data_IF_720452468560
#
_entry.id   IF_720452468560
#
_cell.length_a   1.000
_cell.length_b   1.000
_cell.length_c   1.000
_cell.angle_alpha   90.00
_cell.angle_beta   90.00
_cell.angle_gamma   90.00
#
_symmetry.space_group_name_H-M   'P 1'
#
loop_
_entity.id
_entity.type
_entity.pdbx_description
1 polymer ?
#
# COMPACT_ATOMS: atom_id res chain seq x y z
N UNK A 1 -28.42 -24.61 -0.86
CA UNK A 1 -29.30 -23.36 -1.71
C UNK A 1 -29.22 -22.07 -1.94
N UNK A 2 -27.88 -21.54 -0.64
CA UNK A 2 -27.70 -20.20 -1.00
C UNK A 2 -26.40 -19.05 -1.23
N UNK A 3 -25.64 -20.42 -1.28
CA UNK A 3 -24.15 -19.67 -1.67
C UNK A 3 -24.10 -18.80 -3.49
N UNK A 4 -25.27 -19.80 -4.33
CA UNK A 4 -25.05 -18.92 -6.13
C UNK A 4 -25.61 -17.58 -5.98
N UNK A 5 -26.78 -17.86 -5.00
CA UNK A 5 -27.59 -16.40 -4.77
C UNK A 5 -26.40 -14.75 -4.49
N UNK A 6 -25.48 -15.14 -3.54
CA UNK A 6 -24.80 -14.21 -3.43
C UNK A 6 -23.77 -13.75 -3.52
N UNK A 7 -23.58 -14.72 -5.10
CA UNK A 7 -22.30 -13.62 -6.31
C UNK A 7 -22.55 -12.88 -7.07
N UNK A 8 -23.99 -12.62 -7.09
CA UNK A 8 -24.76 -11.85 -8.23
C UNK A 8 -24.70 -10.15 -7.09
N UNK A 9 -25.06 -10.10 -5.42
CA UNK A 9 -25.02 -9.03 -5.18
C UNK A 9 -23.86 -7.76 -5.15
N UNK A 10 -24.19 -6.86 -5.43
CA UNK A 10 -23.69 -5.58 -4.82
C UNK A 10 -23.05 -5.76 -3.54
N UNK A 11 -21.32 -5.01 -3.44
CA UNK A 11 -21.21 -4.59 -2.37
C UNK A 11 -21.96 -3.78 -1.40
N UNK A 12 -22.70 -3.39 -1.89
CA UNK A 12 -23.63 -1.97 -1.08
C UNK A 12 -24.63 -2.99 -0.90
N UNK A 13 -25.04 -4.32 -0.95
CA UNK A 13 -26.36 -5.40 -0.64
C UNK A 13 -25.85 -6.25 0.17
N UNK A 14 -24.67 -6.64 -0.20
CA UNK A 14 -23.65 -7.77 1.04
C UNK A 14 -23.55 -7.11 1.89
N UNK A 15 -23.44 -5.74 2.09
CA UNK A 15 -23.18 -4.47 3.31
C UNK A 15 -24.66 -4.72 4.24
N UNK A 16 -25.66 -4.42 3.54
CA UNK A 16 -26.73 -4.32 3.69
C UNK A 16 -27.42 -5.99 4.98
N UNK A 17 -26.99 -6.53 4.42
CA UNK A 17 -27.11 -8.00 4.85
C UNK A 17 -26.08 -8.60 5.94
N UNK A 18 -24.80 -8.00 6.14
CA UNK A 18 -23.85 -8.28 6.80
C UNK A 18 -24.13 -7.49 8.27
N UNK A 19 -24.67 -6.16 8.06
CA UNK A 19 -24.69 -5.18 9.18
C UNK A 19 -26.34 -5.65 9.57
N UNK A 20 -27.57 -6.77 8.92
CA UNK A 20 -28.48 -7.26 9.48
C UNK A 20 -28.05 -8.68 10.35
N UNK A 21 -26.89 -8.76 10.52
CA UNK A 21 -26.36 -10.26 11.52
C UNK A 21 -25.89 -11.25 10.63
N UNK A 22 -26.28 -10.94 8.95
CA UNK A 22 -25.50 -12.23 8.24
C UNK A 22 -23.83 -11.84 8.47
N UNK A 23 -23.01 -11.77 8.91
CA UNK A 23 -21.90 -11.82 9.16
C UNK A 23 -21.02 -12.85 8.53
N UNK A 24 -21.65 -13.92 7.80
CA UNK A 24 -20.98 -15.14 6.86
C UNK A 24 -20.74 -14.26 5.31
N UNK A 25 -21.10 -12.79 5.22
CA UNK A 25 -21.34 -12.73 3.66
C UNK A 25 -20.09 -11.63 3.64
N UNK A 26 -19.62 -10.91 5.06
CA UNK A 26 -18.02 -10.69 4.26
C UNK A 26 -17.14 -10.89 4.09
N UNK A 27 -16.64 -12.76 4.83
CA UNK A 27 -16.02 -13.26 3.42
C UNK A 27 -15.57 -12.70 1.52
N UNK A 28 -17.38 -12.79 1.39
CA UNK A 28 -17.29 -12.28 -0.03
C UNK A 28 -16.87 -10.63 -0.43
N UNK A 29 -17.35 -9.81 0.75
CA UNK A 29 -16.39 -8.46 0.52
C UNK A 29 -15.08 -8.59 0.41
N UNK A 30 -14.11 -9.95 1.17
CA UNK A 30 -12.74 -9.45 1.40
C UNK A 30 -12.25 -10.47 -0.01
N UNK A 31 -12.90 -12.20 -0.23
CA UNK A 31 -12.58 -12.07 -1.79
C UNK A 31 -12.32 -11.38 -2.69
N UNK A 32 -13.47 -10.24 -2.88
CA UNK A 32 -13.55 -9.42 -3.97
C UNK A 32 -12.78 -8.46 -4.10
N UNK A 33 -11.95 -8.13 -2.79
CA UNK A 33 -11.40 -6.73 -3.07
C UNK A 33 -9.63 -7.20 -2.56
N UNK A 34 -9.51 -8.67 -1.67
CA UNK A 34 -8.28 -8.20 -1.11
C UNK A 34 -7.07 -8.18 -2.24
N UNK A 35 -7.30 -8.56 -3.28
CA UNK A 35 -6.26 -8.81 -4.47
C UNK A 35 -5.71 -7.16 -4.09
N UNK A 36 -6.83 -6.89 -4.05
CA UNK A 36 -6.45 -4.76 -4.60
C UNK A 36 -5.83 -3.92 -3.35
N UNK A 37 -6.30 -4.54 -1.94
CA UNK A 37 -5.80 -3.77 -0.93
C UNK A 37 -4.45 -4.48 -1.36
N UNK A 38 -4.14 -5.70 -1.11
CA UNK A 38 -2.61 -6.25 -0.73
C UNK A 38 -1.52 -5.38 -1.99
N UNK A 39 -2.33 -5.22 -3.48
CA UNK A 39 -1.62 -4.62 -4.40
C UNK A 39 -1.23 -3.19 -3.89
N UNK A 40 -2.16 -2.11 -2.72
CA UNK A 40 -2.07 -1.11 -2.23
C UNK A 40 -0.79 -1.41 -1.23
N UNK A 41 -0.85 -2.01 -0.58
CA UNK A 41 0.05 -2.07 0.50
C UNK A 41 1.27 -2.91 0.31
N UNK A 42 1.69 -3.48 -0.82
CA UNK A 42 2.88 -3.71 -1.28
C UNK A 42 3.34 -2.46 -2.03
N UNK A 43 2.78 -2.01 -2.58
CA UNK A 43 2.94 -0.86 -3.11
C UNK A 43 3.64 0.47 -2.01
N UNK A 44 3.47 0.25 -0.93
CA UNK A 44 4.20 0.85 0.50
C UNK A 44 4.81 0.21 0.73
N UNK A 45 4.72 -0.62 1.22
CA UNK A 45 5.49 -1.43 2.40
C UNK A 45 7.12 -2.05 1.42
N UNK A 46 6.65 -2.88 0.29
CA UNK A 46 7.61 -3.11 -0.87
C UNK A 46 8.19 -4.63 -0.24
N UNK A 47 7.54 -5.25 0.68
CA UNK A 47 7.72 -6.46 1.33
C UNK A 47 6.14 -7.42 1.84
N UNK A 48 6.32 -8.52 0.51
CA UNK A 48 5.61 -9.27 0.64
C UNK A 48 5.09 -9.51 2.30
N UNK A 49 5.71 -10.05 3.42
CA UNK A 49 5.28 -10.24 4.49
C UNK A 49 4.46 -8.76 5.49
N UNK A 50 4.72 -8.04 5.42
CA UNK A 50 4.41 -6.88 6.09
C UNK A 50 3.42 -6.32 5.03
N UNK A 51 3.38 -6.06 3.68
CA UNK A 51 1.85 -6.41 2.82
C UNK A 51 0.64 -7.00 3.52
N UNK A 52 1.06 -8.06 3.78
CA UNK A 52 -0.05 -9.85 4.04
C UNK A 52 -0.50 -9.33 5.44
N UNK A 53 0.51 -9.02 6.62
CA UNK A 53 0.08 -8.18 8.05
C UNK A 53 -1.31 -7.05 7.58
N UNK A 54 -0.52 -5.86 6.71
CA UNK A 54 -1.13 -4.94 6.63
C UNK A 54 -2.60 -5.21 5.93
N UNK A 55 -2.80 -5.75 5.04
CA UNK A 55 -3.76 -6.39 3.92
C UNK A 55 -4.79 -6.79 5.23
N UNK A 56 -4.52 -7.92 6.38
CA UNK A 56 -5.45 -8.33 7.44
C UNK A 56 -5.65 -7.09 7.80
N UNK A 57 -5.26 -6.48 8.92
CA UNK A 57 -5.50 -5.21 9.62
C UNK A 57 -6.85 -4.44 8.76
N UNK A 58 -6.03 -3.89 7.54
CA UNK A 58 -7.70 -3.13 6.91
C UNK A 58 -8.64 -3.92 6.49
N UNK A 59 -8.61 -5.26 6.17
CA UNK A 59 -9.82 -6.10 6.61
C UNK A 59 -10.53 -5.73 7.94
N UNK A 60 -9.88 -6.09 8.91
CA UNK A 60 -10.31 -6.17 10.26
C UNK A 60 -10.93 -4.53 10.66
N UNK A 61 -10.05 -3.53 10.23
CA UNK A 61 -10.57 -2.29 10.90
C UNK A 61 -11.67 -1.87 9.81
N UNK A 62 -11.70 -2.70 8.51
CA UNK A 62 -12.95 -2.22 7.61
C UNK A 62 -14.62 -3.12 8.34
N UNK A 63 -13.83 -4.59 8.89
CA UNK A 63 -15.26 -5.20 9.82
C UNK A 63 -15.61 -4.08 10.67
N UNK A 64 -14.63 -3.80 11.66
CA UNK A 64 -15.34 -3.02 12.91
C UNK A 64 -15.67 -1.56 12.62
N UNK A 65 -15.31 -0.87 11.15
CA UNK A 65 -16.04 0.39 10.70
C UNK A 65 -17.58 -0.05 9.56
N UNK A 66 -17.34 -0.87 9.82
CA UNK A 66 -18.28 -1.17 8.45
C UNK A 66 -19.54 -0.95 8.59
N UNK A 67 -20.58 -0.19 9.93
CA UNK A 67 -21.58 0.17 10.38
C UNK A 67 -21.37 2.31 10.03
N UNK A 68 -20.24 2.14 9.73
CA UNK A 68 -19.82 3.55 9.59
C UNK A 68 -20.27 4.00 7.89
N UNK A 69 -20.03 2.88 7.24
CA UNK A 69 -20.33 3.28 5.43
C UNK A 69 -21.54 3.41 5.27
N UNK A 70 -21.48 5.12 4.68
CA UNK A 70 -22.75 5.77 4.59
C UNK A 70 -23.20 5.01 2.88
N UNK A 71 -22.72 4.87 2.15
CA UNK A 71 -22.87 4.52 0.92
C UNK A 71 -22.00 5.92 -0.25
N UNK A 72 -22.11 6.70 0.67
CA UNK A 72 -21.75 8.10 -0.02
C UNK A 72 -20.37 7.64 -0.99
N UNK A 73 -20.23 6.92 -1.54
CA UNK A 73 -19.11 6.32 -2.28
C UNK A 73 -18.93 4.89 -2.66
N UNK A 74 -18.30 4.20 -3.48
CA UNK A 74 -18.03 2.92 -4.25
C UNK A 74 -17.45 2.12 -2.55
N UNK A 75 -17.99 1.23 -2.49
CA UNK A 75 -16.90 0.52 -1.15
C UNK A 75 -15.75 0.62 -1.47
N UNK A 76 -15.41 0.02 -2.28
CA UNK A 76 -13.50 0.37 -2.78
C UNK A 76 -12.81 1.20 -2.34
N UNK A 77 -13.09 2.26 -3.05
CA UNK A 77 -12.59 3.66 -2.38
C UNK A 77 -13.12 3.94 -1.11
N UNK A 78 -13.78 3.53 -0.45
CA UNK A 78 -13.96 3.29 1.17
C UNK A 78 -12.70 2.68 1.64
N UNK A 79 -12.69 1.45 1.44
CA UNK A 79 -11.65 0.63 1.54
C UNK A 79 -10.47 0.75 1.23
N UNK A 80 -9.88 1.83 -0.25
CA UNK A 80 -8.60 2.26 -0.27
C UNK A 80 -8.43 3.41 0.45
N UNK A 81 -9.29 4.09 1.35
CA UNK A 81 -8.94 5.11 2.31
C UNK A 81 -7.82 4.47 3.45
N UNK A 82 -9.36 3.31 3.94
CA UNK A 82 -8.63 2.65 5.01
C UNK A 82 -7.59 1.99 4.78
N UNK A 83 -6.87 1.56 3.61
CA UNK A 83 -5.54 0.60 3.20
C UNK A 83 -4.45 1.66 3.00
N UNK A 84 -5.11 3.29 2.52
CA UNK A 84 -3.87 4.40 2.57
C UNK A 84 -3.38 4.74 3.19
N UNK A 85 -4.31 4.88 4.74
CA UNK A 85 -4.25 5.19 5.50
C UNK A 85 -3.25 4.43 6.56
N UNK A 86 -3.67 3.02 6.79
CA UNK A 86 -2.96 2.33 7.70
C UNK A 86 -1.68 2.37 7.16
N UNK A 87 -1.38 1.92 5.75
CA UNK A 87 0.16 2.52 5.33
C UNK A 87 1.14 3.18 5.36
N UNK A 88 0.65 4.23 5.39
CA UNK A 88 1.34 5.52 5.70
C UNK A 88 1.03 5.59 7.06
N UNK A 89 0.41 4.76 8.10
CA UNK A 89 0.90 4.64 9.75
C UNK A 89 2.32 3.62 9.58
N UNK A 90 2.14 2.39 9.14
CA UNK A 90 2.99 1.98 9.08
C UNK A 90 4.34 2.28 8.93
N UNK A 91 4.46 2.94 7.87
CA UNK A 91 5.86 3.44 7.19
C UNK A 91 5.87 4.87 7.84
N UNK A 92 4.91 5.21 8.69
CA UNK A 92 5.66 6.20 9.67
C UNK A 92 6.57 5.45 10.90
N UNK A 93 5.60 4.47 11.71
CA UNK A 93 5.85 3.68 12.92
C UNK A 93 7.08 3.67 12.56
N UNK A 94 7.53 2.18 11.24
CA UNK A 94 9.17 2.02 10.45
C UNK A 94 10.01 2.79 10.43
N UNK A 95 9.67 4.20 9.93
CA UNK A 95 10.70 5.37 9.70
C UNK A 95 11.34 6.03 11.28
N UNK A 96 10.58 5.83 11.83
CA UNK A 96 10.65 6.46 13.56
C UNK A 96 11.63 5.39 14.14
N UNK A 97 10.76 4.17 14.36
CA UNK A 97 11.66 2.57 14.97
C UNK A 97 13.05 2.93 14.01
N UNK A 98 13.55 2.94 12.87
CA UNK A 98 14.66 3.18 12.14
C UNK A 98 15.47 4.45 12.47
N UNK A 99 15.10 5.62 12.97
CA UNK A 99 15.84 6.42 13.40
C UNK A 99 16.76 6.09 15.07
N UNK A 100 15.15 5.46 15.32
CA UNK A 100 15.55 4.84 17.00
C UNK A 100 17.07 4.14 17.05
N UNK A 101 16.46 3.27 16.59
CA UNK A 101 17.41 2.39 16.66
C UNK A 101 18.90 2.41 15.91
N UNK A 102 18.97 3.54 14.99
CA UNK A 102 20.27 4.47 14.63
C UNK A 102 20.67 5.16 15.74
N UNK A 103 20.16 5.70 16.43
CA UNK A 103 20.24 6.64 17.96
C UNK A 103 21.21 5.54 18.56
N UNK A 104 20.21 4.32 19.45
CA UNK A 104 20.30 3.79 20.38
C UNK A 104 22.03 2.59 19.55
N UNK A 105 22.14 2.02 18.22
CA UNK A 105 23.68 1.97 17.47
C UNK A 105 24.42 2.78 17.58
N UNK A 106 24.16 4.08 17.81
CA UNK A 106 25.17 5.10 17.99
C UNK A 106 25.79 4.86 19.07
N UNK A 107 25.00 4.99 20.28
CA UNK A 107 25.17 5.28 21.50
C UNK A 107 25.89 3.83 22.42
N UNK A 108 25.47 2.81 22.01
CA UNK A 108 25.64 1.51 22.18
C UNK A 108 26.79 0.57 21.28
N UNK A 109 27.74 1.23 20.07
CA UNK A 109 28.40 0.78 19.27
C UNK A 109 27.93 -0.58 18.40
N UNK A 110 26.88 -0.85 18.64
CA UNK A 110 26.41 -2.13 17.45
C UNK A 110 25.98 -2.18 16.42
N UNK A 111 26.55 -2.36 15.29
CA UNK A 111 25.68 -2.16 14.03
C UNK A 111 24.77 -2.61 14.06
N UNK A 112 23.77 -1.87 13.47
CA UNK A 112 22.17 -2.44 12.92
C UNK A 112 22.07 -3.37 12.12
N UNK A 113 21.99 -4.31 12.08
CA UNK A 113 22.01 -4.88 10.73
C UNK A 113 20.17 -4.86 9.83
N UNK A 114 19.89 -4.03 9.13
CA UNK A 114 19.07 -4.28 8.12
C UNK A 114 18.96 -5.23 7.58
N UNK A 115 18.33 -6.79 8.17
CA UNK A 115 17.52 -7.55 7.06
C UNK A 115 16.58 -7.37 6.28
N UNK A 116 17.02 -6.96 4.92
CA UNK A 116 15.61 -7.45 4.53
C UNK A 116 15.67 -8.52 3.69
N UNK A 117 14.89 -9.85 4.00
CA UNK A 117 14.65 -10.94 3.47
C UNK A 117 13.36 -10.85 2.53
N UNK A 118 13.56 -11.48 1.14
CA UNK A 118 13.41 -11.72 0.02
C UNK A 118 12.59 -13.04 0.05
N UNK A 119 11.60 -13.30 -0.25
CA UNK A 119 10.74 -14.40 -0.76
C UNK A 119 11.53 -15.16 -2.11
N UNK A 120 11.96 -15.92 -1.64
CA UNK A 120 12.49 -16.95 -3.24
C UNK A 120 11.33 -17.09 -4.44
N UNK A 121 11.58 -16.69 -5.50
CA UNK A 121 10.93 -17.18 -6.75
C UNK A 121 12.24 -17.77 -7.90
N UNK A 122 11.65 -18.70 -8.24
CA UNK A 122 13.06 -19.20 -9.31
C UNK A 122 13.59 -18.91 -10.40
N UNK A 123 14.46 -17.60 -10.28
CA UNK A 123 15.27 -17.39 -10.88
C UNK A 123 16.27 -17.12 -10.97
N UNK A 124 17.41 -17.30 -11.83
CA UNK A 124 19.21 -17.48 -11.72
C UNK A 124 19.04 -16.01 -10.83
N UNK A 125 20.27 -16.75 -9.77
CA UNK A 125 20.79 -15.71 -8.70
C UNK A 125 21.51 -14.55 -8.86
N UNK A 126 22.10 -14.78 -10.32
CA UNK A 126 22.33 -13.60 -10.88
C UNK A 126 21.19 -12.10 -11.10
N UNK A 127 20.22 -12.66 -11.77
CA UNK A 127 19.14 -11.85 -11.80
C UNK A 127 18.22 -11.63 -10.91
N UNK A 128 18.11 -12.48 -9.76
CA UNK A 128 17.75 -12.13 -8.68
C UNK A 128 18.06 -10.74 -7.80
N UNK A 129 19.48 -11.02 -7.66
CA UNK A 129 19.88 -10.01 -7.01
C UNK A 129 20.03 -8.43 -7.85
N UNK A 130 20.06 -8.38 -9.36
CA UNK A 130 19.74 -7.14 -9.90
C UNK A 130 18.15 -6.53 -9.77
N UNK A 131 17.62 -7.49 -9.48
CA UNK A 131 16.13 -7.21 -9.00
C UNK A 131 16.01 -6.75 -7.93
N UNK A 132 16.27 -7.10 -6.51
CA UNK A 132 16.52 -7.19 -5.48
C UNK A 132 16.78 -5.80 -5.41
N UNK A 133 18.40 -5.26 -5.88
CA UNK A 133 18.92 -3.83 -5.85
C UNK A 133 17.99 -2.86 -6.39
N UNK A 134 17.18 -3.30 -7.63
CA UNK A 134 16.34 -2.14 -8.21
C UNK A 134 14.94 -1.69 -7.50
N UNK A 135 14.29 -3.32 -6.70
CA UNK A 135 13.20 -3.00 -6.10
C UNK A 135 13.41 -1.95 -4.86
N UNK A 136 14.93 -2.35 -4.21
CA UNK A 136 15.27 -1.42 -3.27
C UNK A 136 15.95 -0.16 -3.66
N UNK A 137 16.14 0.28 -4.48
CA UNK A 137 16.18 1.75 -4.94
C UNK A 137 15.03 2.42 -5.50
N UNK A 138 13.99 1.78 -5.75
CA UNK A 138 12.99 2.16 -6.29
C UNK A 138 11.86 2.44 -4.96
N UNK A 139 11.91 1.51 -3.82
CA UNK A 139 11.68 1.68 -2.70
C UNK A 139 12.07 3.22 -1.91
N UNK A 140 13.38 2.96 -1.63
CA UNK A 140 13.93 4.68 -1.21
C UNK A 140 13.56 5.85 -1.91
N UNK A 141 13.68 5.14 -3.05
CA UNK A 141 12.83 6.51 -3.69
C UNK A 141 11.63 7.04 -3.33
N UNK A 142 10.61 5.69 -3.54
CA UNK A 142 9.50 6.19 -2.80
C UNK A 142 8.97 7.12 -1.44
N UNK A 143 10.01 6.24 -0.61
CA UNK A 143 9.80 7.19 0.76
C UNK A 143 10.86 8.37 0.66
N UNK A 144 11.10 8.84 -0.40
CA UNK A 144 11.57 10.42 -0.05
C UNK A 144 10.26 11.47 -0.57
N UNK A 145 9.15 10.58 -1.18
CA UNK A 145 7.76 11.28 -1.83
C UNK A 145 7.41 12.16 -0.70
N UNK A 146 6.97 13.06 -0.62
CA UNK A 146 5.64 14.12 0.49
C UNK A 146 4.66 12.51 0.12
N UNK A 147 4.22 12.58 1.28
CA UNK A 147 2.74 11.40 1.54
C UNK A 147 1.87 11.21 0.57
N UNK A 148 1.17 12.31 0.55
CA UNK A 148 0.57 12.64 -1.00
C UNK A 148 0.65 12.52 -2.36
N UNK A 149 2.24 12.54 -2.93
CA UNK A 149 2.52 12.32 -3.28
C UNK A 149 2.51 10.88 -4.20
N UNK A 150 3.50 10.38 -2.68
CA UNK A 150 3.54 8.82 -2.76
C UNK A 150 2.21 7.73 -3.02
N UNK A 151 0.95 8.66 -1.92
CA UNK A 151 -0.18 7.79 -2.45
C UNK A 151 -0.46 7.60 -3.87
N UNK A 152 -0.49 9.17 -4.57
CA UNK A 152 -1.43 9.38 -5.84
C UNK A 152 -0.19 8.67 -7.07
N UNK A 153 1.47 8.25 -6.89
CA UNK A 153 1.86 7.47 -7.38
C UNK A 153 1.87 5.72 -7.47
N UNK A 154 1.39 5.31 -5.78
CA UNK A 154 1.51 4.35 -5.80
C UNK A 154 0.00 3.89 -6.39
N UNK A 155 -0.93 4.17 -6.17
CA UNK A 155 -2.51 3.90 -6.48
C UNK A 155 -2.71 4.39 -8.33
N UNK A 156 -1.83 5.14 -8.86
CA UNK A 156 -1.64 4.95 -10.16
C UNK A 156 -0.75 4.04 -10.97
N UNK A 157 0.25 3.03 -10.39
CA UNK A 157 0.70 2.25 -10.94
C UNK A 157 1.31 0.98 -10.50
N UNK A 158 0.33 0.67 -9.29
CA UNK A 158 0.09 -0.25 -8.78
C UNK A 158 -1.29 -0.60 -8.67
N UNK A 159 -2.14 0.13 -8.68
CA UNK A 159 -3.85 0.23 -8.55
C UNK A 159 -4.32 0.13 -10.18
N UNK A 160 -3.72 0.24 -10.74
CA UNK A 160 -3.89 0.89 -12.26
C UNK A 160 -5.07 2.40 -12.37
N UNK A 161 -5.09 2.78 -11.17
CA UNK A 161 -6.19 3.64 -10.91
C UNK A 161 -6.33 5.51 -11.85
N UNK A 162 -7.22 5.66 -12.30
CA UNK A 162 -7.64 6.88 -13.05
C UNK A 162 -7.08 8.47 -12.13
N UNK A 163 -6.99 9.27 -12.65
CA UNK A 163 -6.89 10.33 -12.09
C UNK A 163 -8.04 10.49 -11.06
N UNK A 164 -9.35 10.35 -11.55
CA UNK A 164 -10.96 10.67 -11.48
C UNK A 164 -10.91 9.55 -9.89
N UNK A 165 -10.58 8.62 -9.69
CA UNK A 165 -10.73 7.34 -8.89
C UNK A 165 -9.73 7.94 -8.20
N UNK A 166 -8.28 8.51 -8.05
CA UNK A 166 -7.42 8.59 -7.19
C UNK A 166 -7.77 10.07 -6.41
N UNK A 167 -8.71 10.89 -7.28
CA UNK A 167 -9.45 12.03 -6.43
C UNK A 167 -10.67 11.75 -5.59
N UNK A 168 -11.20 10.71 -6.10
CA UNK A 168 -12.06 9.96 -4.73
C UNK A 168 -11.47 9.44 -3.59
N UNK A 169 -10.37 9.22 -3.84
CA UNK A 169 -10.13 8.21 -2.42
C UNK A 169 -8.90 9.43 -2.21
N UNK A 170 -8.49 10.57 -2.14
CA UNK A 170 -8.07 11.47 -1.99
C UNK A 170 -8.58 12.54 -1.40
N UNK A 171 -10.01 12.62 -1.80
CA UNK A 171 -10.59 13.50 -1.32
C UNK A 171 -10.89 14.69 -2.11
N UNK A 172 -10.13 15.32 -3.03
CA UNK A 172 -9.48 16.07 -3.67
C UNK A 172 -9.61 16.19 -5.66
N UNK A 173 -9.85 17.01 -6.24
CA UNK A 173 -9.97 17.19 -7.55
C UNK A 173 -8.96 16.50 -8.55
N UNK A 174 -9.57 16.46 -9.81
CA UNK A 174 -8.44 15.19 -10.98
C UNK A 174 -7.04 16.41 -11.20
N UNK A 175 -7.37 17.28 -11.38
CA UNK A 175 -6.27 18.41 -11.57
C UNK A 175 -5.29 18.45 -10.62
N UNK A 176 -5.81 18.36 -9.14
CA UNK A 176 -4.73 18.64 -7.68
C UNK A 176 -4.53 17.07 -8.38
N UNK A 177 -4.58 16.10 -8.38
CA UNK A 177 -3.97 14.92 -8.98
C UNK A 177 -2.90 14.38 -9.64
N UNK A 178 -2.97 15.03 -10.99
CA UNK A 178 -2.30 15.45 -12.20
C UNK A 178 -0.83 16.17 -11.60
N UNK A 179 -1.28 17.35 -10.46
CA UNK A 179 -0.46 17.82 -10.06
C UNK A 179 0.90 17.06 -9.33
N UNK A 180 -0.14 16.52 -8.33
CA UNK A 180 0.70 15.20 -7.62
C UNK A 180 1.96 13.97 -8.19
N UNK A 181 0.85 13.85 -9.52
CA UNK A 181 1.35 12.85 -10.20
C UNK A 181 3.09 13.42 -10.82
N UNK A 182 2.67 14.70 -11.46
CA UNK A 182 3.53 15.72 -12.11
C UNK A 182 5.12 15.40 -11.00
N UNK A 183 4.78 16.06 -10.09
CA UNK A 183 5.72 16.64 -8.90
C UNK A 183 6.08 14.92 -8.31
N UNK A 184 5.66 14.00 -8.28
CA UNK A 184 6.53 12.66 -7.70
C UNK A 184 6.78 12.05 -8.90
N UNK A 185 6.66 12.35 -10.24
CA UNK A 185 7.64 11.91 -11.23
C UNK A 185 8.82 12.24 -11.26
N UNK A 186 8.63 13.69 -11.53
CA UNK A 186 9.67 15.06 -11.02
C UNK A 186 10.94 14.76 -9.87
N UNK A 187 10.66 14.40 -8.77
CA UNK A 187 11.08 14.22 -7.44
C UNK A 187 11.67 12.51 -7.64
N UNK A 188 10.70 11.62 -8.06
CA UNK A 188 11.25 9.96 -8.10
C UNK A 188 12.69 10.10 -9.00
N UNK A 189 12.51 11.07 -10.50
CA UNK A 189 13.52 10.88 -11.44
C UNK A 189 14.63 11.42 -10.54
N UNK A 190 14.88 12.51 -9.77
CA UNK A 190 15.95 12.77 -9.15
C UNK A 190 16.67 12.33 -8.09
N UNK A 191 15.67 11.43 -7.45
CA UNK A 191 15.98 10.54 -6.48
C UNK A 191 16.84 9.12 -7.14
N UNK A 192 16.07 8.93 -8.05
CA UNK A 192 16.52 7.37 -8.70
C UNK A 192 18.13 7.38 -9.23
N UNK A 193 18.45 9.05 -10.11
CA UNK A 193 19.58 9.12 -10.32
C UNK A 193 20.74 9.62 -9.48
N UNK A 194 20.35 10.03 -8.37
CA UNK A 194 21.07 10.53 -7.38
C UNK A 194 21.70 9.13 -6.65
N UNK A 195 20.69 7.70 -6.49
CA UNK A 195 20.78 6.93 -5.81
C UNK A 195 21.76 5.69 -6.90
N UNK A 196 21.13 5.63 -8.09
CA UNK A 196 22.29 5.11 -9.14
C UNK A 196 23.46 5.21 -9.33
N UNK A 197 23.83 6.99 -9.05
CA UNK A 197 25.29 7.43 -9.12
C UNK A 197 26.15 7.08 -8.02
N UNK A 198 25.55 6.88 -6.87
CA UNK A 198 25.96 6.73 -5.87
C UNK A 198 26.66 4.69 -6.15
N UNK A 199 25.88 4.01 -6.37
CA UNK A 199 25.92 2.60 -6.53
C UNK A 199 27.07 2.41 -7.62
N UNK A 200 27.27 3.33 -8.85
CA UNK A 200 27.86 3.01 -9.20
C UNK A 200 29.46 3.01 -9.15
N UNK A 201 29.54 4.26 -8.05
CA UNK A 201 31.03 4.72 -6.85
C UNK A 201 31.71 3.50 -6.06
N UNK A 202 30.57 2.63 -5.35
CA UNK A 202 31.52 1.28 -4.81
C UNK A 202 31.72 0.34 -5.41
#
# INVERSE_FOLDING_TARGET
>A
MSETLYCFMTDFELIQEILSGNLTLFRQLLERHQAQVFRTCIGFVHHKEDADDLTQEVFIQAYQSLASFKGDSEFSTWLYRIAVNRALNYTRERQKKSIFDRLDSFFTGEKAVQSFSDGATEENPEQQLIHNEEREMIAKALEKLPEKQRVAIVLSKYDDMSQREIANVLNTTEGAVEALLQRAKTTLRKELLHLYRRHKHQ
#
